data_IF_028487562602
#
_entry.id   IF_028487562602
#
_cell.length_a   1.000
_cell.length_b   1.000
_cell.length_c   1.000
_cell.angle_alpha   90.00
_cell.angle_beta   90.00
_cell.angle_gamma   90.00
#
_symmetry.space_group_name_H-M   'P 1'
#
loop_
_entity.id
_entity.type
_entity.pdbx_description
1 polymer ?
#
# COMPACT_ATOMS: atom_id res chain seq x y z
N UNK A 1 -5.58 -1.50 -12.27
CA UNK A 1 -6.56 -0.88 -11.33
C UNK A 1 -7.04 0.46 -12.18
N UNK A 2 -8.65 0.72 -11.82
CA UNK A 2 -8.82 1.54 -11.83
C UNK A 2 -8.47 3.09 -10.69
N UNK A 3 -8.25 2.28 -9.92
CA UNK A 3 -7.61 3.63 -8.66
C UNK A 3 -6.39 3.87 -8.82
N UNK A 4 -6.16 5.12 -8.47
CA UNK A 4 -4.68 5.79 -8.84
C UNK A 4 -3.95 5.55 -7.57
N UNK A 5 -2.81 5.68 -7.28
CA UNK A 5 -1.95 5.78 -6.00
C UNK A 5 -1.42 6.87 -5.65
N UNK A 6 -1.11 7.63 -5.01
CA UNK A 6 -0.49 8.86 -4.14
C UNK A 6 0.99 8.11 -3.15
N UNK A 7 1.30 9.04 -3.32
CA UNK A 7 2.73 8.88 -2.51
C UNK A 7 2.83 10.33 -1.43
N UNK A 8 2.70 10.27 -0.38
CA UNK A 8 2.55 10.96 0.77
C UNK A 8 3.93 10.84 1.83
N UNK A 9 4.30 11.75 3.05
CA UNK A 9 5.12 11.39 3.66
C UNK A 9 4.13 10.86 4.79
N UNK A 10 4.74 10.42 5.91
CA UNK A 10 3.57 10.16 7.03
C UNK A 10 3.74 11.01 7.72
N UNK A 11 2.97 11.52 8.39
CA UNK A 11 2.75 13.07 9.31
C UNK A 11 3.97 12.36 10.43
N UNK A 12 4.51 14.03 10.58
CA UNK A 12 5.38 14.07 12.14
C UNK A 12 5.54 13.44 13.03
N UNK A 13 3.92 13.71 13.17
CA UNK A 13 3.68 13.52 14.74
C UNK A 13 3.89 11.93 14.77
N UNK A 14 3.37 11.60 13.78
CA UNK A 14 3.35 10.04 13.47
C UNK A 14 4.71 9.12 13.84
N UNK A 15 5.75 9.81 12.73
CA UNK A 15 6.74 9.28 12.61
C UNK A 15 7.46 8.40 13.39
N UNK A 16 7.66 8.73 14.77
CA UNK A 16 8.38 7.68 15.65
C UNK A 16 7.79 6.59 15.89
N UNK A 17 6.83 6.37 15.88
CA UNK A 17 5.94 5.10 15.87
C UNK A 17 5.48 4.15 14.47
N UNK A 18 5.40 5.25 13.55
CA UNK A 18 5.03 4.47 12.07
C UNK A 18 6.01 3.41 11.47
N UNK A 19 5.80 2.62 10.82
CA UNK A 19 6.81 1.70 9.85
C UNK A 19 7.61 2.16 9.50
N UNK A 20 8.79 1.99 8.02
CA UNK A 20 9.46 2.97 7.41
C UNK A 20 8.46 2.96 5.97
N UNK A 21 7.46 2.24 5.84
CA UNK A 21 6.57 2.53 4.99
C UNK A 21 5.17 1.94 5.25
N UNK A 22 4.35 2.33 4.41
CA UNK A 22 2.75 1.70 4.49
C UNK A 22 1.58 2.02 3.44
N UNK A 23 1.14 0.99 3.06
CA UNK A 23 -0.04 1.38 1.94
C UNK A 23 -1.49 1.44 2.77
N UNK A 24 -2.12 2.31 2.21
CA UNK A 24 -3.57 2.47 2.54
C UNK A 24 -4.63 2.41 1.05
N UNK A 25 -5.43 1.08 1.18
CA UNK A 25 -5.97 0.94 -0.36
C UNK A 25 -7.09 1.98 -0.59
N UNK A 26 -7.32 1.97 -1.91
CA UNK A 26 -8.28 3.18 -2.23
C UNK A 26 -9.79 2.65 -1.19
N UNK A 27 -10.61 3.94 -1.41
CA UNK A 27 -12.04 3.81 -0.62
C UNK A 27 -12.82 2.85 -2.22
N UNK A 28 -13.69 1.88 -1.62
CA UNK A 28 -14.74 1.12 -2.51
C UNK A 28 -15.26 1.92 -3.53
N UNK A 29 -16.08 3.20 -2.98
CA UNK A 29 -16.54 3.87 -4.04
C UNK A 29 -15.58 4.87 -5.14
N UNK A 30 -14.08 4.41 -5.07
CA UNK A 30 -13.40 5.05 -5.80
C UNK A 30 -13.04 6.60 -5.69
N UNK A 31 -13.70 6.65 -4.81
CA UNK A 31 -13.52 8.66 -4.21
C UNK A 31 -12.03 9.00 -3.86
N UNK A 32 -11.20 7.85 -3.18
CA UNK A 32 -10.07 8.14 -2.28
C UNK A 32 -9.24 7.15 -2.89
N UNK A 33 -8.31 7.37 -3.75
CA UNK A 33 -6.86 6.82 -3.86
C UNK A 33 -6.42 5.98 -3.08
N UNK A 34 -5.51 4.94 -3.43
CA UNK A 34 -5.22 4.08 -3.01
C UNK A 34 -3.40 5.13 -2.46
N UNK A 35 -2.80 5.12 -0.85
CA UNK A 35 -1.79 6.11 -0.34
C UNK A 35 -0.74 4.80 -0.37
N UNK A 36 0.44 5.54 -0.44
CA UNK A 36 1.76 4.87 0.20
C UNK A 36 2.50 5.56 0.61
N UNK A 37 2.54 5.81 2.24
CA UNK A 37 3.00 6.12 3.09
C UNK A 37 4.56 6.08 3.23
N UNK A 38 5.47 7.09 2.71
CA UNK A 38 6.87 7.12 3.36
C UNK A 38 7.18 7.55 4.81
N UNK A 39 7.86 7.32 5.29
CA UNK A 39 8.07 7.61 6.78
C UNK A 39 10.20 8.48 6.40
N UNK A 40 9.30 9.50 6.44
CA UNK A 40 11.34 10.24 6.54
C UNK A 40 12.02 10.63 7.56
N UNK A 41 11.02 9.97 8.61
CA UNK A 41 12.12 10.61 10.15
C UNK A 41 13.58 10.25 9.87
N UNK A 42 14.33 9.42 9.51
CA UNK A 42 15.53 9.63 9.06
C UNK A 42 15.74 9.00 7.71
N UNK A 43 16.39 9.72 6.86
CA UNK A 43 16.71 9.62 5.65
C UNK A 43 17.79 9.33 5.34
N UNK A 44 18.47 9.23 6.35
CA UNK A 44 19.74 8.43 6.45
C UNK A 44 19.46 6.97 6.26
N UNK A 45 18.45 6.42 6.93
CA UNK A 45 18.36 4.97 6.75
C UNK A 45 18.02 4.62 5.67
N UNK A 46 17.44 5.11 4.57
CA UNK A 46 16.77 4.69 3.10
C UNK A 46 17.91 4.39 2.38
N UNK A 47 18.21 3.37 1.48
CA UNK A 47 19.20 3.32 0.78
C UNK A 47 18.05 3.47 -0.66
N UNK A 48 19.18 4.01 -1.28
CA UNK A 48 18.19 3.79 -2.78
C UNK A 48 17.83 2.48 -3.60
N UNK A 49 18.32 1.64 -3.33
CA UNK A 49 17.95 -0.24 -3.57
C UNK A 49 16.38 -0.32 -2.66
N UNK A 50 16.80 0.26 -1.53
CA UNK A 50 15.78 -0.45 -0.76
C UNK A 50 14.80 0.45 -1.24
N UNK A 51 14.43 1.70 -1.69
CA UNK A 51 13.14 2.45 -2.06
C UNK A 51 12.61 1.76 -3.47
N UNK A 52 13.38 0.91 -3.88
CA UNK A 52 13.08 0.61 -5.26
C UNK A 52 12.16 -0.51 -5.03
N UNK A 53 12.25 -1.54 -4.17
CA UNK A 53 11.96 -2.87 -3.28
C UNK A 53 10.41 -2.58 -2.97
N UNK A 54 10.62 -1.10 -1.69
CA UNK A 54 9.98 -0.87 -1.08
C UNK A 54 8.80 -0.11 -2.67
N UNK A 55 8.74 0.49 -3.06
CA UNK A 55 8.36 1.03 -4.00
C UNK A 55 6.76 0.19 -4.85
N UNK A 56 7.86 -1.36 -5.45
CA UNK A 56 7.15 -2.46 -5.90
C UNK A 56 6.06 -2.74 -4.53
N UNK A 57 6.98 -2.87 -3.50
CA UNK A 57 6.05 -4.08 -2.51
C UNK A 57 4.55 -3.22 -2.24
N UNK A 58 4.63 -1.91 -1.56
CA UNK A 58 3.53 -0.48 -1.41
C UNK A 58 2.73 -0.81 -2.44
N UNK A 59 3.22 -0.25 -3.90
CA UNK A 59 2.41 0.41 -4.64
C UNK A 59 2.67 -0.89 -5.89
N UNK A 60 3.17 -0.80 -6.89
CA UNK A 60 3.04 -1.79 -8.34
C UNK A 60 4.08 -2.14 -8.54
N UNK A 61 4.13 -3.19 -8.71
CA UNK A 61 2.70 -4.33 -8.37
C UNK A 61 2.55 -4.67 -7.28
N UNK A 62 3.18 -4.75 -5.96
CA UNK A 62 1.96 -5.26 -5.20
C UNK A 62 0.93 -4.69 -4.40
N UNK A 63 1.26 -4.22 -3.05
CA UNK A 63 -0.31 -4.13 -2.08
C UNK A 63 -1.02 -3.18 -3.14
N UNK A 64 -0.91 -2.30 -4.14
CA UNK A 64 -1.77 -1.22 -4.36
C UNK A 64 -2.32 -2.35 -5.55
N UNK A 65 -1.56 -2.60 -6.53
CA UNK A 65 -2.01 -3.69 -7.43
C UNK A 65 -3.08 -4.66 -7.27
N UNK A 66 -2.79 -5.31 -6.32
CA UNK A 66 -3.37 -6.71 -5.87
C UNK A 66 -4.73 -6.04 -5.07
N UNK A 67 -4.63 -5.35 -4.33
CA UNK A 67 -6.18 -5.28 -3.43
C UNK A 67 -6.89 -3.98 -4.21
N UNK A 68 -6.46 -3.05 -5.09
CA UNK A 68 -7.05 -2.58 -6.26
C UNK A 68 -8.10 -2.63 -6.94
N UNK A 69 -7.07 -4.17 -7.59
CA UNK A 69 -7.98 -4.98 -8.33
C UNK A 69 -8.86 -6.24 -8.08
N UNK A 70 -8.83 -6.51 -6.69
CA UNK A 70 -9.51 -7.22 -5.81
C UNK A 70 -11.32 -6.66 -5.32
N UNK A 71 -10.84 -5.02 -4.98
CA UNK A 71 -12.40 -4.65 -4.74
C UNK A 71 -13.02 -4.60 -6.06
N UNK A 72 -12.21 -3.93 -7.15
CA UNK A 72 -12.38 -4.17 -8.85
C UNK A 72 -13.62 -5.76 -9.08
N UNK A 73 -13.03 -6.92 -8.42
CA UNK A 73 -14.09 -8.06 -8.74
C UNK A 73 -15.30 -8.42 -8.68
N UNK A 74 -16.22 -9.11 -9.49
CA UNK A 74 -17.25 -9.07 -9.22
C UNK A 74 -17.84 -10.21 -8.79
N UNK A 75 -18.74 -10.72 -8.02
CA UNK A 75 -19.35 -11.84 -6.98
C UNK A 75 -18.50 -12.08 -6.15
N UNK A 76 -17.55 -11.32 -5.55
CA UNK A 76 -16.58 -11.61 -4.30
C UNK A 76 -17.24 -11.34 -3.35
N UNK A 77 -17.35 -11.86 -2.20
CA UNK A 77 -18.47 -11.64 -0.75
C UNK A 77 -17.57 -10.45 -0.61
N UNK A 78 -18.10 -9.65 0.52
CA UNK A 78 -17.85 -8.30 0.70
C UNK A 78 -16.77 -8.32 1.91
N UNK A 79 -16.64 -9.26 2.47
CA UNK A 79 -15.43 -9.50 3.06
C UNK A 79 -14.34 -9.52 3.00
N UNK A 80 -14.30 -10.58 1.82
CA UNK A 80 -12.57 -10.43 0.95
C UNK A 80 -12.46 -9.36 0.09
N UNK A 81 -13.09 -8.09 0.04
CA UNK A 81 -12.77 -7.09 -0.48
C UNK A 81 -12.25 -5.84 0.48
N UNK A 82 -12.30 -6.42 2.05
CA UNK A 82 -12.14 -5.63 3.23
C UNK A 82 -11.03 -6.04 4.18
N UNK A 83 -11.03 -7.38 3.88
CA UNK A 83 -10.09 -8.15 4.95
C UNK A 83 -9.14 -8.73 4.30
N UNK A 84 -8.01 -8.41 3.36
CA UNK A 84 -7.06 -9.64 3.10
C UNK A 84 -6.35 -10.27 4.24
N UNK A 85 -6.74 -11.58 3.52
CA UNK A 85 -5.67 -12.89 4.36
C UNK A 85 -4.44 -11.94 4.54
N UNK A 86 -3.33 -12.03 5.44
CA UNK A 86 -2.12 -11.59 5.74
C UNK A 86 -1.35 -12.26 4.75
N UNK A 87 -0.80 -13.62 4.83
CA UNK A 87 -0.24 -14.38 4.22
C UNK A 87 -0.56 -13.94 2.43
N UNK A 88 -1.49 -14.01 2.37
CA UNK A 88 -2.23 -13.57 0.91
C UNK A 88 -1.46 -12.16 0.22
N UNK A 89 -1.86 -11.33 0.96
CA UNK A 89 -1.44 -9.66 0.54
C UNK A 89 -0.07 -9.13 1.03
N UNK A 90 0.73 -9.90 1.59
CA UNK A 90 1.96 -10.26 1.98
C UNK A 90 2.98 -10.84 0.84
N UNK A 91 2.18 -12.12 0.69
CA UNK A 91 2.78 -13.04 -0.09
C UNK A 91 2.96 -12.27 -1.79
N UNK A 92 2.24 -12.01 -2.02
CA UNK A 92 1.83 -11.27 -3.37
C UNK A 92 2.66 -10.28 -3.18
N UNK A 93 3.08 -9.15 -2.44
CA UNK A 93 3.80 -7.86 -2.53
C UNK A 93 4.97 -8.28 -2.29
N UNK A 94 5.73 -9.75 -1.88
CA UNK A 94 6.70 -9.94 -1.55
C UNK A 94 7.26 -10.94 -3.20
N UNK A 95 6.62 -11.70 -3.80
CA UNK A 95 6.66 -12.13 -4.70
C UNK A 95 6.88 -11.32 -6.45
#
# INVERSE_FOLDING_TARGET
PKAGVQVLRVPEFSEKTAPGAYYQPPSLDGARPGTFYANLRNVKEITRFGMRTLAYHEAVPGHHFQIAIAQELQGLPFFRKLIPFTAYAEGWALY
#
